data_IF_431574561235
#
_entry.id   IF_431574561235
#
_cell.length_a   1.000
_cell.length_b   1.000
_cell.length_c   1.000
_cell.angle_alpha   90.00
_cell.angle_beta   90.00
_cell.angle_gamma   90.00
#
_symmetry.space_group_name_H-M   'P 1'
#
loop_
_entity.id
_entity.type
_entity.pdbx_description
1 polymer ?
#
# COMPACT_ATOMS: atom_id res chain seq x y z
N UNK A 1 4.89 12.47 -11.92
CA UNK A 1 4.05 11.77 -10.92
C UNK A 1 4.83 10.89 -10.04
N UNK A 2 4.95 11.05 -8.83
CA UNK A 2 5.35 10.28 -7.51
C UNK A 2 5.12 9.12 -7.26
N UNK A 3 5.76 8.15 -7.25
CA UNK A 3 5.76 6.93 -6.79
C UNK A 3 6.12 6.00 -5.78
N UNK A 4 5.70 5.81 -4.81
CA UNK A 4 6.00 4.83 -3.28
C UNK A 4 5.67 4.03 -3.30
N UNK A 5 6.76 2.77 -3.43
CA UNK A 5 6.30 1.58 -3.44
C UNK A 5 6.83 0.70 -2.11
N UNK A 6 6.22 0.30 -0.97
CA UNK A 6 6.33 -0.43 0.25
C UNK A 6 6.67 -1.66 -0.27
N UNK A 7 7.35 -2.11 0.43
CA UNK A 7 8.87 -3.26 0.16
C UNK A 7 8.89 -4.01 1.64
N UNK A 8 8.88 -5.23 1.72
CA UNK A 8 8.96 -5.94 2.91
C UNK A 8 9.94 -6.92 2.65
N UNK A 9 10.89 -7.40 3.47
CA UNK A 9 11.96 -8.56 3.97
C UNK A 9 11.17 -9.92 4.35
N UNK A 10 11.83 -10.76 3.76
CA UNK A 10 11.02 -11.57 4.54
C UNK A 10 11.98 -12.82 4.68
N UNK A 11 12.11 -13.62 5.55
CA UNK A 11 13.01 -14.18 5.78
C UNK A 11 12.60 -16.30 4.79
N UNK A 12 13.19 -16.21 4.06
CA UNK A 12 13.47 -17.90 3.10
C UNK A 12 13.91 -18.57 3.64
N UNK A 13 13.89 -19.20 4.53
CA UNK A 13 14.87 -20.27 5.08
C UNK A 13 13.33 -21.16 5.90
N UNK A 14 14.12 -22.77 5.29
CA UNK A 14 13.24 -23.73 6.20
C UNK A 14 13.12 -23.28 7.90
N UNK A 15 11.92 -23.12 8.63
CA UNK A 15 11.70 -22.54 9.97
C UNK A 15 11.05 -23.74 11.05
N UNK A 16 11.54 -22.99 12.47
CA UNK A 16 10.91 -24.03 13.33
C UNK A 16 10.55 -22.64 14.37
N UNK A 17 8.95 -24.23 14.66
CA UNK A 17 8.87 -22.70 15.91
C UNK A 17 9.43 -23.23 17.25
N UNK A 18 9.91 -22.08 18.44
CA UNK A 18 11.03 -22.48 18.82
C UNK A 18 10.14 -22.94 20.37
N UNK A 19 10.80 -23.53 21.05
CA UNK A 19 10.38 -24.42 22.65
C UNK A 19 9.78 -23.39 23.29
N UNK A 20 9.77 -21.83 23.05
CA UNK A 20 8.48 -21.00 23.85
C UNK A 20 7.19 -21.04 23.03
N UNK A 21 7.64 -21.16 21.79
CA UNK A 21 6.40 -21.02 20.91
C UNK A 21 6.38 -19.55 20.45
N UNK A 22 7.30 -18.95 21.34
CA UNK A 22 6.63 -17.04 20.70
C UNK A 22 7.47 -16.52 19.54
N UNK A 23 9.13 -17.26 19.36
CA UNK A 23 9.63 -16.99 17.99
C UNK A 23 9.74 -18.30 17.03
N UNK A 24 9.69 -17.34 15.74
CA UNK A 24 10.13 -18.27 14.33
C UNK A 24 12.17 -18.78 14.48
N UNK A 25 12.48 -19.96 14.38
CA UNK A 25 13.85 -19.99 14.36
C UNK A 25 14.27 -20.36 12.40
N UNK A 26 15.29 -19.88 12.47
CA UNK A 26 15.70 -20.59 11.32
C UNK A 26 16.51 -21.64 11.31
N UNK A 27 16.59 -23.01 10.45
CA UNK A 27 16.87 -24.29 10.83
C UNK A 27 18.37 -24.02 10.48
N UNK A 28 18.91 -23.34 9.16
CA UNK A 28 19.91 -22.66 9.10
C UNK A 28 20.18 -21.01 9.02
N UNK A 29 21.49 -20.92 8.45
CA UNK A 29 21.53 -20.00 7.98
C UNK A 29 20.44 -18.82 7.20
N UNK A 30 19.58 -17.85 7.89
CA UNK A 30 18.62 -17.33 7.19
C UNK A 30 19.17 -16.71 6.06
N UNK A 31 18.30 -16.68 4.82
CA UNK A 31 18.60 -15.97 3.89
C UNK A 31 17.48 -15.21 4.28
N UNK A 32 17.32 -13.61 3.53
CA UNK A 32 16.34 -12.82 3.10
C UNK A 32 16.36 -12.17 1.96
N UNK A 33 15.11 -11.74 1.31
CA UNK A 33 14.68 -11.42 0.45
C UNK A 33 13.57 -10.13 0.63
N UNK A 34 13.95 -9.84 -0.99
CA UNK A 34 12.39 -8.96 -0.99
C UNK A 34 11.17 -10.01 -1.38
N UNK A 35 9.64 -9.89 -0.58
CA UNK A 35 8.49 -10.59 -0.73
C UNK A 35 8.40 -10.09 -2.33
N UNK A 36 8.02 -12.01 -3.05
CA UNK A 36 7.49 -11.89 -4.36
C UNK A 36 6.66 -11.15 -4.94
N UNK A 37 5.60 -10.64 -4.30
CA UNK A 37 4.74 -9.63 -4.37
C UNK A 37 5.31 -8.09 -4.61
N UNK A 38 5.87 -7.72 -3.60
CA UNK A 38 6.58 -6.59 -3.32
C UNK A 38 7.50 -6.20 -4.81
N UNK A 39 8.22 -7.37 -5.15
CA UNK A 39 8.96 -7.41 -6.46
C UNK A 39 8.26 -6.90 -7.84
N UNK A 40 6.93 -7.58 -8.05
CA UNK A 40 6.30 -7.04 -8.73
C UNK A 40 5.82 -5.77 -8.51
N UNK A 41 5.79 -5.70 -7.36
CA UNK A 41 4.96 -3.82 -7.19
C UNK A 41 6.22 -3.30 -7.80
N UNK A 42 7.10 -3.56 -7.77
CA UNK A 42 8.44 -2.57 -7.86
C UNK A 42 8.41 -2.74 -9.02
N UNK A 43 8.33 -3.75 -9.70
CA UNK A 43 8.62 -4.07 -11.24
C UNK A 43 7.90 -3.22 -11.48
N UNK A 44 6.21 -2.85 -10.94
CA UNK A 44 5.37 -2.15 -12.68
C UNK A 44 5.64 -0.75 -12.06
N UNK A 45 5.93 -0.14 -10.93
CA UNK A 45 6.64 1.11 -10.81
C UNK A 45 7.54 1.37 -11.91
N UNK A 46 8.46 0.93 -12.03
CA UNK A 46 9.92 1.05 -12.74
C UNK A 46 9.38 0.71 -14.69
N UNK A 47 8.50 -0.31 -14.71
CA UNK A 47 8.01 -0.39 -16.21
C UNK A 47 7.02 1.15 -16.44
N UNK A 48 6.53 1.60 -15.49
CA UNK A 48 5.23 2.72 -15.45
C UNK A 48 6.56 4.05 -15.65
N UNK A 49 7.62 3.95 -14.64
CA UNK A 49 8.66 5.28 -14.81
C UNK A 49 8.86 5.17 -16.47
N UNK A 50 9.76 3.93 -16.64
CA UNK A 50 10.44 3.85 -18.20
C UNK A 50 9.53 4.16 -19.46
N UNK A 51 8.16 3.70 -19.14
CA UNK A 51 7.23 3.64 -20.34
C UNK A 51 7.13 5.07 -20.58
N UNK A 52 6.91 6.26 -19.53
CA UNK A 52 6.21 7.75 -19.59
C UNK A 52 7.56 8.58 -19.48
N UNK A 53 8.37 8.23 -18.75
CA UNK A 53 9.85 9.06 -18.84
C UNK A 53 10.24 8.95 -20.58
N UNK A 54 9.81 8.16 -21.10
CA UNK A 54 10.50 8.32 -22.89
C UNK A 54 8.94 9.08 -23.56
N UNK A 55 8.18 9.23 -23.02
CA UNK A 55 6.99 10.32 -23.43
C UNK A 55 6.84 11.48 -22.71
N UNK A 56 7.67 12.12 -22.55
CA UNK A 56 8.42 13.63 -21.62
C UNK A 56 7.29 13.69 -20.14
N UNK A 57 6.68 12.53 -19.44
CA UNK A 57 6.42 13.03 -18.09
C UNK A 57 7.39 13.19 -16.79
N UNK A 58 7.65 13.42 -15.97
CA UNK A 58 8.93 13.26 -15.01
C UNK A 58 7.92 12.57 -14.39
N UNK A 59 8.40 11.48 -13.92
CA UNK A 59 8.13 10.05 -13.26
C UNK A 59 9.24 9.33 -12.03
N UNK A 60 9.38 9.76 -10.89
CA UNK A 60 9.61 9.01 -9.61
C UNK A 60 9.63 7.97 -8.81
N UNK A 61 10.15 6.90 -8.09
CA UNK A 61 10.28 5.88 -7.82
C UNK A 61 10.76 6.46 -6.43
N UNK A 62 10.14 6.07 -5.29
CA UNK A 62 10.55 6.54 -3.93
C UNK A 62 10.48 4.66 -3.58
N UNK A 63 10.99 4.16 -3.17
CA UNK A 63 11.04 2.62 -2.57
C UNK A 63 11.24 2.97 -0.57
N UNK A 64 10.04 2.44 0.26
CA UNK A 64 10.32 2.34 1.34
C UNK A 64 10.23 0.59 2.40
N UNK A 65 10.45 0.49 3.34
CA UNK A 65 10.72 -0.63 4.28
C UNK A 65 10.36 -0.31 5.75
N UNK A 66 9.82 -1.34 6.46
CA UNK A 66 9.70 -1.18 7.98
C UNK A 66 10.43 -1.96 8.42
N UNK A 67 11.68 -2.25 9.49
CA UNK A 67 11.88 -3.70 9.77
C UNK A 67 13.70 -3.14 10.38
N UNK A 68 14.27 -4.28 10.55
CA UNK A 68 15.59 -3.97 11.49
C UNK A 68 16.55 -3.59 9.96
N UNK A 69 17.87 -2.77 10.66
CA UNK A 69 19.00 -2.19 9.90
C UNK A 69 19.18 -2.90 8.72
N UNK A 70 19.58 -4.39 9.13
CA UNK A 70 19.64 -5.08 7.34
C UNK A 70 18.39 -4.74 6.64
N UNK A 71 16.87 -4.42 6.75
CA UNK A 71 16.29 -4.60 5.77
C UNK A 71 16.16 -3.45 4.91
N UNK A 72 17.46 -2.64 5.21
CA UNK A 72 18.26 -1.48 4.00
C UNK A 72 18.20 -2.42 2.93
N UNK A 73 19.14 -3.37 3.29
CA UNK A 73 19.78 -4.18 1.87
C UNK A 73 18.82 -4.56 0.61
N UNK A 74 17.40 -4.69 0.83
CA UNK A 74 16.58 -4.75 0.03
C UNK A 74 16.33 -3.26 -0.64
N UNK A 75 16.36 -2.39 0.12
CA UNK A 75 15.93 -1.23 -0.69
C UNK A 75 17.12 -0.88 -1.60
N UNK A 76 18.72 -1.04 -1.42
CA UNK A 76 20.18 -0.89 -2.05
C UNK A 76 19.71 -2.19 -3.34
N UNK A 77 19.03 -3.01 -3.11
CA UNK A 77 18.50 -4.05 -4.53
C UNK A 77 17.39 -3.29 -5.22
N UNK A 78 16.39 -2.57 -4.45
CA UNK A 78 15.00 -1.81 -5.46
C UNK A 78 15.77 -0.43 -5.86
N UNK A 79 16.80 0.28 -5.53
CA UNK A 79 17.97 1.54 -6.11
C UNK A 79 18.57 0.70 -7.21
N UNK A 80 19.12 -0.62 -7.13
CA UNK A 80 19.51 -1.12 -8.16
C UNK A 80 19.05 -1.57 -9.06
N UNK A 81 17.22 -1.95 -9.02
CA UNK A 81 16.53 -2.03 -9.89
C UNK A 81 15.83 -0.99 -11.05
N UNK A 82 16.06 0.51 -10.22
CA UNK A 82 15.77 1.44 -10.72
C UNK A 82 14.82 2.62 -10.32
N UNK A 83 14.91 2.29 -8.54
CA UNK A 83 14.17 3.42 -7.64
C UNK A 83 14.96 4.51 -7.69
N UNK A 84 14.63 5.53 -7.45
CA UNK A 84 14.96 6.78 -7.20
C UNK A 84 15.82 6.97 -5.80
N UNK A 85 14.65 6.66 -4.69
CA UNK A 85 15.21 7.16 -2.99
C UNK A 85 14.96 6.09 -2.45
N UNK A 86 15.66 5.77 -1.40
CA UNK A 86 15.40 4.63 -0.47
C UNK A 86 14.78 5.50 0.91
N UNK A 87 14.18 4.99 2.04
CA UNK A 87 13.63 5.47 2.83
C UNK A 87 13.30 4.00 3.76
N UNK A 88 14.05 3.97 4.76
CA UNK A 88 13.81 2.82 5.63
C UNK A 88 13.49 3.48 7.52
N UNK A 89 12.73 2.60 7.64
CA UNK A 89 12.07 2.76 8.97
C UNK A 89 12.30 1.93 9.78
N UNK A 90 13.77 2.22 10.45
CA UNK A 90 14.46 1.63 11.88
C UNK A 90 13.69 1.10 12.60
N UNK A 91 13.11 -0.08 13.03
CA UNK A 91 12.46 -0.91 14.00
C UNK A 91 13.56 -1.24 14.64
N UNK A 92 13.49 -1.50 16.02
CA UNK A 92 14.27 -2.58 17.48
C UNK A 92 13.75 -3.54 17.10
N UNK A 93 12.90 -3.83 17.04
CA UNK A 93 12.01 -5.45 16.15
C UNK A 93 13.27 -6.45 15.61
N UNK A 94 13.56 -7.40 16.35
CA UNK A 94 14.21 -8.35 15.33
C UNK A 94 13.05 -8.90 14.51
N UNK A 95 13.67 -9.86 13.15
CA UNK A 95 13.02 -10.21 12.51
C UNK A 95 12.20 -11.00 12.85
N UNK A 96 11.91 -11.82 13.98
CA UNK A 96 11.29 -12.40 14.38
C UNK A 96 9.86 -11.83 14.85
N UNK A 97 9.88 -10.82 15.33
CA UNK A 97 8.90 -10.04 16.04
C UNK A 97 8.24 -9.74 14.85
N UNK A 98 6.47 -10.55 15.24
CA UNK A 98 5.35 -10.74 14.32
C UNK A 98 4.78 -9.80 14.79
N UNK A 99 5.09 -8.57 13.96
CA UNK A 99 4.43 -7.61 13.46
C UNK A 99 3.30 -7.29 13.09
N UNK A 100 2.26 -6.49 13.44
CA UNK A 100 0.64 -7.08 12.89
C UNK A 100 0.41 -6.17 11.72
N UNK A 101 -0.18 -5.80 10.47
CA UNK A 101 -0.02 -5.16 9.64
C UNK A 101 -0.93 -3.85 9.96
N UNK A 102 -1.62 -3.70 11.23
CA UNK A 102 -1.55 -2.42 11.47
C UNK A 102 -0.91 -1.52 12.02
N UNK A 103 0.24 -1.79 12.31
CA UNK A 103 1.35 -1.41 13.31
C UNK A 103 1.74 -1.06 12.12
N UNK A 104 2.20 -1.85 11.17
CA UNK A 104 2.95 -1.65 10.07
C UNK A 104 2.66 -0.55 8.96
N UNK A 105 1.67 -0.54 8.80
CA UNK A 105 0.35 0.47 7.92
C UNK A 105 0.69 1.79 9.25
N UNK A 106 0.54 1.93 10.00
CA UNK A 106 0.51 3.09 11.14
C UNK A 106 2.41 3.90 10.72
N UNK A 107 3.01 2.89 10.98
CA UNK A 107 4.46 3.22 11.19
C UNK A 107 4.79 3.88 9.47
N UNK A 108 4.01 3.24 8.13
CA UNK A 108 4.38 4.05 6.86
C UNK A 108 3.81 5.02 7.09
N UNK A 109 2.57 5.05 7.04
CA UNK A 109 1.60 6.34 7.25
C UNK A 109 2.49 7.34 7.91
N UNK A 110 2.92 7.22 8.93
CA UNK A 110 3.30 8.15 9.68
C UNK A 110 4.47 9.42 8.91
N UNK A 111 5.76 7.85 8.41
CA UNK A 111 6.63 8.20 7.36
C UNK A 111 5.81 9.08 6.64
N UNK A 112 5.07 9.03 5.57
CA UNK A 112 4.53 9.77 4.77
C UNK A 112 4.54 11.13 4.73
N UNK A 113 3.87 11.36 6.28
CA UNK A 113 3.14 12.58 6.43
C UNK A 113 4.40 13.30 6.80
N UNK A 114 5.32 12.80 7.50
CA UNK A 114 6.56 13.16 8.08
C UNK A 114 7.84 14.09 6.82
N UNK A 115 7.40 12.98 5.72
CA UNK A 115 8.47 13.18 4.51
C UNK A 115 7.54 14.58 3.90
N UNK A 116 6.45 14.31 3.94
CA UNK A 116 5.53 15.76 3.14
C UNK A 116 6.11 17.24 4.19
N UNK A 117 6.43 16.82 5.18
CA UNK A 117 6.76 18.13 6.31
C UNK A 117 8.05 18.53 6.21
N UNK A 118 9.09 17.64 5.87
CA UNK A 118 10.43 17.90 5.56
C UNK A 118 10.25 18.71 4.22
N UNK A 119 9.52 18.06 3.26
CA UNK A 119 9.67 18.77 1.76
C UNK A 119 9.36 20.12 1.71
N UNK A 120 8.06 20.61 2.68
CA UNK A 120 7.59 21.90 2.55
C UNK A 120 8.57 22.78 3.53
N UNK A 121 9.11 22.41 4.51
CA UNK A 121 10.14 23.00 4.98
C UNK A 121 10.99 23.42 3.86
N UNK A 122 11.82 22.59 3.34
CA UNK A 122 12.68 22.95 2.30
C UNK A 122 12.20 23.82 1.58
N UNK A 123 11.26 23.64 0.94
CA UNK A 123 10.71 24.67 -0.09
C UNK A 123 10.35 26.18 0.75
N UNK A 124 10.02 26.15 1.84
CA UNK A 124 9.51 27.62 2.64
C UNK A 124 11.25 28.58 2.96
N UNK A 125 12.01 27.43 3.06
CA UNK A 125 13.09 27.94 3.67
C UNK A 125 13.92 28.49 1.83
N UNK A 126 13.57 27.76 0.63
CA UNK A 126 14.46 28.58 -0.35
C UNK A 126 13.33 29.82 -1.02
N UNK A 127 12.18 29.85 -0.55
CA UNK A 127 11.17 31.10 -0.88
C UNK A 127 11.52 32.39 0.00
N UNK A 128 12.03 31.94 1.16
CA UNK A 128 12.68 32.49 2.32
C UNK A 128 13.91 33.51 1.67
N UNK A 129 14.23 32.37 0.88
CA UNK A 129 16.16 33.02 0.60
C UNK A 129 15.68 33.68 -0.83
N UNK A 130 15.43 33.75 -1.75
CA UNK A 130 14.39 34.34 -2.82
C UNK A 130 14.14 35.47 -2.43
N UNK A 131 12.95 35.73 -1.45
CA UNK A 131 12.51 36.82 -1.28
C UNK A 131 13.12 37.80 0.00
N UNK A 132 14.44 37.76 -0.31
CA UNK A 132 15.42 38.80 0.76
C UNK A 132 16.10 39.56 -0.31
N UNK A 133 15.90 39.54 -1.75
CA UNK A 133 16.88 39.92 -2.65
C UNK A 133 15.66 41.21 -3.23
N UNK A 134 14.04 41.07 -3.07
CA UNK A 134 13.46 41.84 -3.89
C UNK A 134 12.14 42.02 -3.01
N UNK A 135 12.16 43.30 -1.81
CA UNK A 135 11.21 44.43 -2.12
C UNK A 135 10.72 45.04 -0.85
N UNK A 136 11.16 46.28 -1.12
CA UNK A 136 11.00 47.57 -0.54
C UNK A 136 9.23 47.72 -0.29
N UNK A 137 8.70 48.00 0.39
CA UNK A 137 7.72 49.21 0.78
C UNK A 137 5.98 48.47 -0.12
N UNK A 138 5.08 48.35 0.68
CA UNK A 138 3.99 49.34 0.95
C UNK A 138 2.61 48.93 1.26
N UNK A 139 2.16 49.27 2.59
CA UNK A 139 0.62 49.67 2.93
C UNK A 139 -0.33 48.84 2.57
N UNK A 140 -1.69 48.86 3.80
CA UNK A 140 -2.91 48.62 4.13
C UNK A 140 -3.95 49.34 3.35
N UNK A 141 -4.96 48.54 2.30
CA UNK A 141 -6.03 48.88 2.35
C UNK A 141 -7.13 48.11 3.05
N UNK A 142 -7.98 47.98 3.90
CA UNK A 142 -9.56 47.32 4.04
C UNK A 142 -10.39 48.12 3.00
N UNK A 143 -11.56 47.01 2.81
CA UNK A 143 -12.70 47.42 2.65
C UNK A 143 -13.82 46.38 2.58
N UNK A 144 -14.53 45.98 3.58
CA UNK A 144 -16.05 45.43 3.56
C UNK A 144 -17.07 44.88 2.41
N UNK A 145 -17.66 44.14 3.08
CA UNK A 145 -18.70 43.16 3.11
C UNK A 145 -19.92 43.68 1.74
N UNK A 146 -20.66 42.76 0.80
CA UNK A 146 -22.39 42.89 0.91
C UNK A 146 -22.99 42.01 0.95
N UNK A 147 -24.09 41.68 1.61
CA UNK A 147 -24.99 40.67 1.32
C UNK A 147 -26.06 40.82 0.29
N UNK A 148 -26.93 40.22 0.11
CA UNK A 148 -27.96 39.79 -0.80
C UNK A 148 -28.73 38.81 -0.53
N UNK A 149 -29.79 38.44 -0.37
CA UNK A 149 -30.99 37.37 -0.60
C UNK A 149 -31.94 37.40 -1.64
N UNK A 150 -32.37 36.29 -2.22
CA UNK A 150 -33.85 36.12 -2.80
C UNK A 150 -34.11 34.59 -2.68
N UNK A 151 -35.39 34.41 -2.48
CA UNK A 151 -36.01 33.14 -2.85
C UNK A 151 -37.00 33.29 -3.90
N UNK A 152 -37.66 32.48 -4.24
CA UNK A 152 -38.76 32.37 -4.96
C UNK A 152 -39.45 30.18 -5.78
N UNK A 153 -40.70 30.26 -5.42
CA UNK A 153 -41.98 29.15 -5.27
C UNK A 153 -41.82 28.29 -6.34
N UNK A 154 -41.90 27.16 -5.73
CA UNK A 154 -43.40 26.54 -6.39
C UNK A 154 -43.20 24.61 -6.03
N UNK A 155 -44.19 23.77 -5.87
CA UNK A 155 -45.59 23.64 -5.84
C UNK A 155 -45.94 22.06 -5.82
N UNK A 156 -47.24 21.54 -4.73
CA UNK A 156 -47.59 20.39 -4.70
C UNK A 156 -48.36 20.03 -5.55
N UNK A 157 -48.34 18.25 -6.20
CA UNK A 157 -49.24 17.56 -6.33
C UNK A 157 -48.77 15.59 -7.02
N UNK A 158 -49.47 14.65 -7.20
CA UNK A 158 -49.20 13.42 -6.33
C UNK A 158 -48.89 12.39 -6.95
N UNK A 159 -47.87 11.50 -6.17
CA UNK A 159 -47.99 10.38 -6.13
C UNK A 159 -48.24 9.19 -6.81
N UNK A 160 -47.05 8.23 -7.62
CA UNK A 160 -47.91 6.79 -7.92
C UNK A 160 -46.44 6.20 -7.91
N UNK A 161 -46.34 5.12 -6.85
CA UNK A 161 -45.60 3.97 -6.12
C UNK A 161 -45.34 3.17 -6.85
N UNK A 162 -43.56 3.10 -6.99
CA UNK A 162 -42.90 1.78 -6.54
C UNK A 162 -41.38 2.00 -7.09
N UNK A 163 -40.66 1.56 -5.70
CA UNK A 163 -39.31 1.60 -5.46
C UNK A 163 -38.52 3.17 -4.76
N UNK A 164 -38.03 2.69 -3.61
CA UNK A 164 -37.82 3.82 -2.81
C UNK A 164 -36.33 3.98 -3.63
N UNK A 165 -36.11 5.04 -4.25
CA UNK A 165 -34.40 5.84 -4.50
C UNK A 165 -34.78 6.74 -3.14
N UNK A 166 -33.68 6.39 -2.31
CA UNK A 166 -33.02 7.41 -1.70
C UNK A 166 -32.29 8.05 -1.92
N UNK A 167 -33.09 9.53 -2.27
CA UNK A 167 -32.21 10.56 -3.50
C UNK A 167 -32.08 11.73 -1.38
N UNK A 168 -32.15 11.45 -0.82
CA UNK A 168 -31.76 12.25 0.77
C UNK A 168 -30.75 12.10 1.48
N UNK A 169 -29.68 11.41 1.30
CA UNK A 169 -28.44 11.76 1.89
C UNK A 169 -27.98 13.19 2.17
N UNK A 170 -28.06 13.86 3.03
CA UNK A 170 -27.76 15.01 3.51
C UNK A 170 -26.79 15.05 2.76
N UNK A 171 -26.56 16.52 2.30
CA UNK A 171 -25.63 17.30 1.34
C UNK A 171 -24.47 17.83 2.42
N UNK A 172 -24.68 17.68 3.46
CA UNK A 172 -24.06 18.31 5.11
C UNK A 172 -22.85 17.49 5.06
N UNK A 173 -22.71 15.96 4.74
CA UNK A 173 -21.77 14.57 5.16
C UNK A 173 -20.25 14.97 4.15
N UNK A 174 -20.78 16.13 3.26
CA UNK A 174 -19.57 16.13 2.61
C UNK A 174 -18.45 17.31 2.74
N UNK A 175 -18.50 18.17 3.92
CA UNK A 175 -17.48 19.09 4.41
C UNK A 175 -16.64 18.67 5.44
N UNK A 176 -17.00 17.36 6.14
CA UNK A 176 -15.78 16.70 7.38
C UNK A 176 -14.70 16.07 6.81
N UNK A 177 -14.99 15.30 5.85
CA UNK A 177 -14.04 14.21 5.17
C UNK A 177 -12.89 14.88 4.46
N UNK A 178 -13.07 16.22 3.95
CA UNK A 178 -12.08 16.87 2.97
C UNK A 178 -10.67 17.56 3.67
N UNK A 179 -10.64 17.52 5.12
CA UNK A 179 -9.32 17.74 5.82
C UNK A 179 -8.43 16.79 5.46
N UNK A 180 -8.57 15.84 5.31
CA UNK A 180 -7.36 14.83 5.26
C UNK A 180 -6.60 14.34 4.41
N UNK A 181 -7.49 14.47 2.52
CA UNK A 181 -7.26 14.18 1.45
C UNK A 181 -5.86 15.28 1.25
N UNK A 182 -5.76 15.90 1.88
CA UNK A 182 -4.92 16.82 1.46
C UNK A 182 -3.64 17.03 1.34
N UNK A 183 -2.78 15.74 1.75
CA UNK A 183 -1.57 15.97 1.74
C UNK A 183 -0.57 14.39 1.92
N UNK A 184 -1.46 13.78 0.87
CA UNK A 184 -0.40 12.29 0.24
C UNK A 184 0.66 13.06 -0.68
N UNK A 185 2.19 12.88 -0.34
CA UNK A 185 2.72 13.60 -1.22
C UNK A 185 2.99 12.27 -2.66
N UNK A 186 2.85 11.26 -2.62
CA UNK A 186 2.37 10.53 -3.95
C UNK A 186 1.18 10.18 -4.44
N UNK A 187 1.50 10.25 -5.66
CA UNK A 187 0.27 10.43 -6.62
C UNK A 187 -0.30 8.65 -6.56
N UNK A 188 0.64 7.53 -7.01
CA UNK A 188 0.41 6.12 -6.90
C UNK A 188 1.20 6.06 -5.51
N UNK A 189 0.28 4.91 -5.03
CA UNK A 189 1.38 3.99 -3.64
C UNK A 189 1.11 2.86 -4.37
N UNK A 190 2.30 1.74 -4.05
CA UNK A 190 2.19 0.18 -4.22
C UNK A 190 2.55 -0.33 -3.27
N UNK A 191 1.85 -1.47 -3.05
CA UNK A 191 2.19 -2.59 -2.11
C UNK A 191 2.18 -3.93 -2.39
N UNK A 192 2.58 -5.01 -2.43
CA UNK A 192 2.42 -6.36 -2.74
C UNK A 192 1.05 -6.78 -1.95
N UNK A 193 -0.20 -7.45 -2.77
CA UNK A 193 -1.20 -7.84 -2.29
C UNK A 193 -0.70 -8.35 -0.83
N UNK A 194 -0.09 -9.47 -0.56
CA UNK A 194 0.76 -10.24 1.15
C UNK A 194 2.05 -10.08 0.80
N UNK A 195 2.78 -10.41 2.19
CA UNK A 195 4.13 -11.14 2.13
C UNK A 195 3.60 -12.79 2.32
N UNK A 196 4.88 -13.68 2.24
CA UNK A 196 4.76 -14.70 1.90
C UNK A 196 4.67 -15.42 3.42
N UNK A 197 5.08 -14.41 4.59
CA UNK A 197 5.97 -14.81 5.90
C UNK A 197 4.53 -15.16 7.10
N UNK A 198 3.88 -13.71 6.58
CA UNK A 198 2.26 -13.56 7.62
C UNK A 198 1.25 -13.40 6.88
N UNK A 199 1.26 -13.76 5.53
CA UNK A 199 0.05 -13.78 4.42
C UNK A 199 -1.10 -12.79 5.15
N UNK A 200 -0.88 -11.95 5.45
CA UNK A 200 -2.12 -11.00 6.03
C UNK A 200 -3.07 -10.02 5.51
N UNK A 201 -1.90 -9.54 4.15
CA UNK A 201 -2.89 -8.92 3.20
C UNK A 201 -3.24 -7.77 3.71
N UNK A 202 -3.48 -7.18 4.67
CA UNK A 202 -3.83 -6.34 6.06
C UNK A 202 -3.33 -4.60 5.27
N UNK A 203 -1.85 -4.74 5.19
CA UNK A 203 -0.89 -3.15 5.51
C UNK A 203 -1.57 -2.09 4.16
N UNK A 204 -1.56 -2.96 2.71
CA UNK A 204 -2.05 -2.08 1.84
C UNK A 204 -3.63 -1.31 2.41
N UNK A 205 -4.51 -1.94 2.17
CA UNK A 205 -5.65 -1.13 2.83
C UNK A 205 -5.48 -1.00 4.13
N UNK A 206 -4.99 -0.96 5.24
CA UNK A 206 -5.05 -0.14 6.53
C UNK A 206 -4.08 1.33 6.04
N UNK A 207 -3.24 1.16 4.90
CA UNK A 207 -2.11 2.15 5.08
C UNK A 207 -2.84 3.20 4.49
N UNK A 208 -4.25 2.73 3.59
CA UNK A 208 -4.71 3.62 2.50
C UNK A 208 -5.53 4.35 3.56
N UNK A 209 -6.48 3.50 4.48
CA UNK A 209 -7.13 4.24 5.13
C UNK A 209 -6.42 5.05 6.62
N UNK A 210 -5.51 4.96 6.90
CA UNK A 210 -4.51 5.71 7.52
C UNK A 210 -4.20 7.06 6.87
N UNK A 211 -3.43 7.32 5.53
CA UNK A 211 -3.55 8.41 5.04
C UNK A 211 -5.30 9.16 4.32
N UNK A 212 -5.82 8.10 4.35
CA UNK A 212 -7.02 8.83 3.71
C UNK A 212 -7.43 8.88 2.28
N UNK A 213 -6.75 7.75 1.92
CA UNK A 213 -6.64 7.78 0.12
C UNK A 213 -7.63 6.28 0.13
N UNK A 214 -7.97 6.49 -1.50
CA UNK A 214 -8.47 5.11 -2.24
C UNK A 214 -7.72 3.97 -2.25
N UNK A 215 -8.29 2.42 -1.97
CA UNK A 215 -7.50 1.89 -1.94
C UNK A 215 -8.16 0.56 -3.01
N UNK A 216 -7.30 -0.18 -3.76
CA UNK A 216 -7.57 -0.85 -5.12
C UNK A 216 -7.11 -2.34 -4.91
N UNK A 217 -7.47 -3.39 -4.65
CA UNK A 217 -6.76 -4.99 -4.18
C UNK A 217 -6.65 -5.64 -5.47
N UNK A 218 -5.96 -6.45 -5.63
CA UNK A 218 -5.66 -7.86 -6.27
C UNK A 218 -5.00 -7.43 -7.92
N UNK A 219 -4.76 -6.13 -8.17
CA UNK A 219 -4.46 -5.54 -9.33
C UNK A 219 -3.36 -6.59 -10.17
N UNK A 220 -3.66 -6.33 -11.39
CA UNK A 220 -3.28 -7.57 -12.72
C UNK A 220 -2.58 -6.80 -13.71
N UNK A 221 -2.90 -5.43 -13.86
CA UNK A 221 -2.64 -4.43 -14.92
C UNK A 221 -2.47 -2.69 -14.68
N UNK A 222 -2.06 -2.07 -14.90
CA UNK A 222 -1.84 -0.56 -14.82
C UNK A 222 -1.70 0.19 -15.85
N UNK A 223 -2.88 0.70 -16.11
CA UNK A 223 -2.22 2.18 -17.71
C UNK A 223 -2.84 3.22 -16.74
N UNK A 224 -1.58 4.02 -17.56
CA UNK A 224 -2.18 6.06 -16.86
C UNK A 224 -2.84 5.89 -18.15
N UNK A 225 -4.32 6.51 -18.04
CA UNK A 225 -4.80 7.05 -19.14
C UNK A 225 -4.53 8.41 -19.61
N UNK A 226 -3.43 9.33 -19.23
CA UNK A 226 -3.05 11.06 -19.27
C UNK A 226 -2.31 10.85 -20.92
N UNK A 227 -1.79 9.59 -21.37
CA UNK A 227 -1.02 9.84 -22.62
C UNK A 227 -1.72 8.39 -23.50
N UNK A 228 -3.18 8.38 -23.42
CA UNK A 228 -3.50 7.46 -23.98
C UNK A 228 -5.05 7.72 -24.76
N UNK A 229 -5.10 7.75 -25.94
CA UNK A 229 -6.13 8.16 -26.65
C UNK A 229 -7.22 6.82 -26.37
N UNK A 230 -7.75 7.38 -25.10
CA UNK A 230 -8.50 6.21 -24.45
C UNK A 230 -10.46 6.41 -24.43
N UNK A 231 -10.89 5.61 -24.55
CA UNK A 231 -12.49 5.78 -24.27
C UNK A 231 -12.83 6.90 -23.56
N UNK A 232 -13.89 7.91 -23.82
CA UNK A 232 -14.68 8.68 -23.67
C UNK A 232 -14.70 9.01 -22.12
N UNK A 233 -15.25 7.55 -21.58
CA UNK A 233 -14.96 7.82 -19.91
C UNK A 233 -13.50 7.46 -19.32
N UNK A 234 -12.58 6.72 -19.72
CA UNK A 234 -11.56 6.81 -19.20
C UNK A 234 -10.85 8.02 -19.41
N UNK A 235 -10.98 9.33 -20.15
CA UNK A 235 -10.15 10.07 -20.26
C UNK A 235 -10.95 10.74 -18.77
N UNK A 236 -11.52 10.98 -18.07
CA UNK A 236 -11.73 12.11 -17.06
C UNK A 236 -11.45 11.19 -15.97
N UNK A 237 -10.17 10.01 -16.09
CA UNK A 237 -9.52 9.27 -15.26
C UNK A 237 -7.98 9.00 -15.25
N UNK A 238 -7.10 9.16 -13.97
CA UNK A 238 -5.94 8.81 -14.57
C UNK A 238 -5.38 7.80 -14.65
N UNK A 239 -6.15 6.34 -14.35
CA UNK A 239 -5.84 5.17 -14.37
C UNK A 239 -6.32 4.34 -14.90
N UNK A 240 -7.00 3.41 -15.94
CA UNK A 240 -7.23 2.20 -16.28
C UNK A 240 -6.43 1.48 -15.53
N UNK A 241 -6.95 0.08 -14.76
CA UNK A 241 -7.19 -0.89 -14.28
C UNK A 241 -7.55 -2.30 -14.27
N UNK A 242 -6.65 -2.99 -14.07
CA UNK A 242 -7.98 -4.76 -14.27
C UNK A 242 -7.53 -5.44 -13.05
N UNK A 243 -8.60 -5.35 -11.97
CA UNK A 243 -8.08 -6.44 -10.56
C UNK A 243 -8.72 -8.11 -10.96
N UNK A 244 -8.29 -8.53 -10.31
CA UNK A 244 -8.28 -9.93 -10.64
C UNK A 244 -9.64 -10.05 -9.46
N UNK A 245 -10.44 -10.91 -10.03
CA UNK A 245 -11.41 -11.64 -9.08
C UNK A 245 -11.66 -12.98 -9.17
N UNK A 246 -12.33 -14.07 -8.49
CA UNK A 246 -12.68 -15.10 -8.29
C UNK A 246 -13.37 -15.88 -9.86
N UNK A 247 -12.90 -16.73 -9.99
CA UNK A 247 -13.03 -18.12 -11.03
C UNK A 247 -12.09 -17.36 -12.03
N UNK A 248 -10.71 -16.65 -11.98
CA UNK A 248 -10.13 -16.44 -12.81
C UNK A 248 -10.94 -15.21 -13.66
N UNK A 249 -12.14 -13.89 -13.38
CA UNK A 249 -12.22 -13.36 -13.88
C UNK A 249 -11.43 -11.87 -13.72
N UNK A 250 -11.56 -10.96 -14.43
CA UNK A 250 -11.11 -9.61 -14.38
C UNK A 250 -12.19 -8.56 -14.15
N UNK A 251 -11.90 -7.88 -13.45
CA UNK A 251 -13.01 -6.32 -13.35
C UNK A 251 -11.83 -5.39 -14.08
N UNK A 252 -12.70 -4.28 -14.78
CA UNK A 252 -12.12 -3.54 -15.15
C UNK A 252 -12.23 -2.20 -14.16
N UNK A 253 -11.39 -1.33 -13.61
CA UNK A 253 -11.62 -0.28 -12.61
C UNK A 253 -10.63 0.99 -13.40
N UNK A 254 -11.63 2.35 -13.19
CA UNK A 254 -10.91 3.65 -13.73
C UNK A 254 -10.74 4.44 -12.31
N UNK A 255 -9.27 4.70 -11.98
CA UNK A 255 -9.15 5.37 -10.87
C UNK A 255 -8.48 7.04 -11.07
N UNK A 256 -8.62 7.96 -10.17
CA UNK A 256 -7.83 8.80 -10.12
C UNK A 256 -6.55 8.71 -8.99
N UNK A 257 -6.08 9.77 -8.94
CA UNK A 257 -4.81 10.23 -8.24
C UNK A 257 -5.47 11.14 -6.92
N UNK A 258 -4.96 10.72 -6.01
CA UNK A 258 -3.93 9.65 -5.08
C UNK A 258 -4.93 8.47 -4.88
N UNK A 259 -3.83 7.59 -5.53
CA UNK A 259 -4.46 5.55 -5.10
C UNK A 259 -3.50 5.34 -4.87
N UNK A 260 -3.73 4.59 -3.70
CA UNK A 260 -2.72 2.64 -2.99
C UNK A 260 -3.27 1.81 -3.99
N UNK A 261 -2.40 1.02 -4.85
CA UNK A 261 -2.60 -0.48 -5.09
C UNK A 261 -1.89 -1.44 -4.73
N UNK A 262 -2.60 -2.70 -4.31
CA UNK A 262 -1.80 -3.66 -4.15
C UNK A 262 -1.90 -4.51 -5.06
N UNK A 263 -0.93 -4.91 -5.36
CA UNK A 263 -0.11 -5.96 -6.75
C UNK A 263 -0.45 -7.20 -6.41
N UNK A 264 -0.97 -8.03 -7.50
CA UNK A 264 -1.17 -9.62 -7.46
C UNK A 264 0.11 -10.21 -8.15
N UNK A 265 0.56 -11.03 -7.72
CA UNK A 265 1.39 -12.25 -8.36
C UNK A 265 1.47 -12.23 -9.75
N UNK A 266 1.99 -12.29 -11.19
CA UNK A 266 2.07 -12.18 -12.41
C UNK A 266 1.78 -11.38 -13.15
N UNK A 267 1.27 -9.90 -12.69
CA UNK A 267 1.00 -8.82 -13.20
C UNK A 267 2.24 -8.41 -14.28
N UNK A 268 3.70 -8.69 -13.78
CA UNK A 268 5.43 -8.60 -14.73
C UNK A 268 5.77 -9.60 -14.42
N UNK A 269 7.15 -9.94 -14.98
CA UNK A 269 8.47 -10.48 -14.26
C UNK A 269 9.16 -9.47 -13.73
N UNK A 270 9.27 -9.59 -12.58
CA UNK A 270 10.47 -8.74 -12.08
C UNK A 270 12.11 -9.01 -12.38
N UNK A 271 12.45 -7.88 -12.60
CA UNK A 271 13.63 -7.45 -13.51
C UNK A 271 15.05 -8.12 -12.14
N UNK A 272 16.48 -8.32 -12.59
CA UNK A 272 17.55 -8.61 -11.66
C UNK A 272 18.20 -7.29 -11.98
N UNK A 273 18.53 -7.02 -10.54
CA UNK A 273 19.75 -5.59 -10.90
C UNK A 273 21.25 -6.25 -10.72
N UNK A 274 21.87 -5.54 -12.31
CA UNK A 274 23.03 -5.86 -12.72
C UNK A 274 24.02 -5.86 -11.32
N UNK A 275 25.21 -5.83 -11.69
CA UNK A 275 25.95 -5.77 -10.25
C UNK A 275 26.65 -4.39 -9.97
N UNK A 276 27.04 -3.86 -11.46
CA UNK A 276 27.01 -2.30 -11.70
C UNK A 276 26.36 -1.42 -11.12
N UNK A 277 24.42 -1.86 -11.16
CA UNK A 277 23.67 -0.80 -10.77
C UNK A 277 23.46 -1.18 -9.11
N UNK A 278 23.93 -2.16 -8.44
CA UNK A 278 24.12 -2.57 -6.83
C UNK A 278 25.03 -1.99 -6.47
N UNK A 279 26.13 -1.91 -7.56
CA UNK A 279 27.55 -0.92 -6.48
C UNK A 279 27.30 0.16 -6.32
N UNK A 280 26.57 0.87 -7.59
CA UNK A 280 26.08 2.06 -7.91
C UNK A 280 25.06 2.74 -6.25
N UNK A 281 23.96 1.85 -6.23
CA UNK A 281 22.81 2.11 -5.24
C UNK A 281 23.48 1.69 -3.52
N UNK A 282 24.64 0.90 -3.52
CA UNK A 282 25.21 1.25 -2.38
C UNK A 282 25.95 2.23 -1.72
N UNK A 283 26.55 3.31 -2.52
CA UNK A 283 27.10 4.25 -2.35
C UNK A 283 25.71 5.73 -2.27
N UNK A 284 24.50 5.52 -3.03
CA UNK A 284 23.47 6.10 -2.80
C UNK A 284 22.84 6.20 -1.43
N UNK A 285 22.62 7.39 -0.24
CA UNK A 285 22.16 7.52 0.58
C UNK A 285 20.62 7.11 0.71
N UNK A 286 20.55 6.57 2.13
CA UNK A 286 19.06 5.94 2.53
C UNK A 286 18.61 6.45 3.88
N UNK A 287 17.59 7.41 3.15
CA UNK A 287 16.49 8.29 4.53
C UNK A 287 16.56 7.10 5.73
N UNK A 288 17.29 7.15 6.45
CA UNK A 288 16.62 6.07 7.63
C UNK A 288 15.85 7.40 8.82
N UNK A 289 14.52 7.00 8.96
CA UNK A 289 13.66 7.17 10.36
C UNK A 289 13.23 6.05 11.44
N UNK A 290 13.28 6.80 12.40
CA UNK A 290 12.82 6.05 13.70
C UNK A 290 11.23 5.66 12.92
N UNK A 291 10.54 4.53 13.48
CA UNK A 291 8.69 4.13 13.35
C UNK A 291 8.49 5.48 14.57
N UNK A 292 7.58 5.72 14.29
CA UNK A 292 6.74 6.37 14.71
C UNK A 292 4.85 6.26 14.94
N UNK A 293 4.07 6.25 15.84
CA UNK A 293 2.89 6.13 16.03
C UNK A 293 1.92 7.49 15.20
N UNK A 294 1.36 7.30 13.89
CA UNK A 294 0.42 7.93 13.92
C UNK A 294 -0.26 8.35 15.24
N UNK A 295 -0.39 9.36 15.54
CA UNK A 295 -1.83 10.40 16.46
C UNK A 295 -2.59 10.42 15.55
N UNK A 296 -4.01 9.77 15.13
CA UNK A 296 -5.17 10.30 14.76
C UNK A 296 -6.00 11.14 15.97
N UNK A 297 -5.50 12.43 15.10
CA UNK A 297 -5.88 13.55 16.03
C UNK A 297 -7.85 14.24 16.58
N UNK A 298 -8.17 13.35 15.56
CA UNK A 298 -9.82 13.67 15.90
C UNK A 298 -10.60 12.89 16.69
N UNK A 299 -9.71 12.88 18.09
CA UNK A 299 -10.34 12.97 19.39
C UNK A 299 -10.18 13.60 20.41
N UNK A 300 -10.89 14.05 21.24
CA UNK A 300 -10.73 15.26 22.31
C UNK A 300 -9.52 14.56 23.50
N UNK A 301 -9.32 14.77 24.12
CA UNK A 301 -8.03 14.61 25.32
C UNK A 301 -8.40 13.83 26.21
N UNK A 302 -9.61 13.84 26.31
CA UNK A 302 -10.30 13.33 27.46
C UNK A 302 -10.26 11.68 27.49
N UNK A 303 -10.51 11.26 26.45
CA UNK A 303 -10.70 9.33 26.06
C UNK A 303 -9.01 9.06 26.14
N UNK A 304 -8.05 9.14 26.41
CA UNK A 304 -6.89 8.41 27.32
C UNK A 304 -7.33 6.47 26.82
N UNK A 305 -8.57 6.56 27.30
CA UNK A 305 -8.48 5.38 27.69
C UNK A 305 -8.97 4.40 26.06
N UNK A 306 -9.60 5.05 25.07
CA UNK A 306 -9.89 4.67 23.87
C UNK A 306 -8.80 4.66 23.05
N UNK A 307 -7.95 5.48 22.88
CA UNK A 307 -6.50 5.31 22.28
C UNK A 307 -5.75 4.46 22.35
N UNK A 308 -5.92 3.97 23.79
CA UNK A 308 -5.50 2.24 24.29
C UNK A 308 -5.69 0.99 22.94
N UNK A 309 -6.81 1.24 22.55
CA UNK A 309 -7.25 0.26 21.05
C UNK A 309 -5.94 0.17 20.15
N UNK A 310 -5.40 1.23 19.71
CA UNK A 310 -4.47 1.39 18.79
C UNK A 310 -2.71 1.02 19.54
N UNK A 311 -2.90 0.57 20.22
CA UNK A 311 -1.20 0.21 21.25
C UNK A 311 -1.00 -0.86 20.52
N UNK A 312 0.38 -1.49 20.21
CA UNK A 312 0.49 -2.93 20.29
C UNK A 312 -0.12 -3.77 21.18
N UNK A 313 -0.84 -3.31 22.30
CA UNK A 313 -1.51 -3.86 23.72
C UNK A 313 -2.80 -4.58 22.95
N UNK A 314 -3.49 -4.22 21.23
CA UNK A 314 -4.67 -4.34 20.49
C UNK A 314 -5.02 -5.73 20.11
N UNK A 315 -3.26 -6.54 19.76
CA UNK A 315 -3.67 -7.35 19.09
C UNK A 315 -2.20 -7.98 20.12
N UNK A 316 -2.11 -8.93 20.60
CA UNK A 316 -1.12 -9.48 21.32
C UNK A 316 -0.99 -11.02 20.73
N UNK A 317 0.08 -11.13 20.37
CA UNK A 317 0.61 -12.28 19.76
C UNK A 317 1.31 -13.14 20.86
N UNK A 318 0.24 -14.37 20.79
CA UNK A 318 0.30 -15.78 21.63
C UNK A 318 1.55 -16.57 22.02
N UNK A 319 1.33 -16.87 20.88
CA UNK A 319 2.11 -18.23 20.58
C UNK A 319 1.57 -18.67 19.45
N UNK A 320 2.75 -19.77 18.72
CA UNK A 320 2.64 -20.77 17.80
C UNK A 320 2.50 -22.03 18.05
N UNK A 321 1.82 -22.52 17.04
CA UNK A 321 1.73 -24.17 17.28
C UNK A 321 1.67 -24.73 16.24
N UNK A 322 2.58 -26.29 15.54
CA UNK A 322 2.19 -27.02 14.80
C UNK A 322 0.44 -27.35 14.53
N UNK A 323 0.31 -27.12 13.46
CA UNK A 323 -0.88 -27.64 13.09
C UNK A 323 -0.97 -29.19 13.77
N UNK A 324 -2.25 -29.91 14.22
CA UNK A 324 -2.46 -31.30 14.35
C UNK A 324 -2.44 -31.87 13.62
N UNK A 325 -1.19 -32.88 13.17
CA UNK A 325 -1.39 -33.77 11.73
C UNK A 325 -2.58 -34.84 12.20
N UNK A 326 -3.57 -34.62 11.43
CA UNK A 326 -4.76 -35.48 11.37
C UNK A 326 -5.05 -36.66 10.38
N UNK A 327 -4.13 -36.17 8.86
CA UNK A 327 -4.32 -37.25 8.08
C UNK A 327 -3.23 -37.95 7.65
N UNK A 328 -3.93 -39.42 7.41
CA UNK A 328 -2.86 -40.64 7.10
C UNK A 328 -2.95 -40.68 5.59
N UNK A 329 -1.73 -39.78 4.94
CA UNK A 329 -1.90 -40.35 3.35
C UNK A 329 -1.99 -42.18 3.05
N UNK A 330 -2.47 -42.35 2.10
CA UNK A 330 -2.61 -43.58 1.63
C UNK A 330 -1.87 -43.56 0.24
N UNK A 331 -0.80 -44.29 0.34
CA UNK A 331 0.41 -44.96 -0.92
C UNK A 331 -0.33 -46.34 -1.72
N UNK A 332 -1.10 -46.20 -3.24
CA UNK A 332 -1.70 -46.85 -3.63
C UNK A 332 -0.48 -47.63 -4.94
N UNK A 333 -0.62 -48.78 -4.52
CA UNK A 333 0.58 -49.36 -5.49
C UNK A 333 0.13 -50.28 -6.19
N UNK A 334 0.47 -50.83 -7.41
CA UNK A 334 0.67 -51.63 -8.42
C UNK A 334 0.79 -50.87 -9.96
N UNK A 335 0.40 -51.43 -11.24
CA UNK A 335 0.56 -50.60 -12.56
C UNK A 335 -0.31 -49.12 -12.34
N UNK A 336 -0.19 -48.61 -13.41
CA UNK A 336 -0.37 -47.30 -13.74
C UNK A 336 -2.19 -47.55 -13.50
N UNK A 337 -2.69 -48.80 -14.24
CA UNK A 337 -4.50 -48.93 -14.44
C UNK A 337 -4.70 -49.32 -13.45
N UNK A 338 -4.05 -50.71 -12.29
CA UNK A 338 -4.82 -50.69 -11.13
C UNK A 338 -4.39 -49.49 -10.00
N UNK A 339 -3.40 -48.46 -9.94
CA UNK A 339 -3.52 -47.08 -9.43
C UNK A 339 -4.67 -46.17 -9.42
N UNK A 340 -5.31 -45.92 -10.90
CA UNK A 340 -6.18 -45.29 -11.17
C UNK A 340 -7.55 -45.84 -11.02
N UNK A 341 -7.59 -47.29 -11.37
CA UNK A 341 -8.77 -47.76 -10.57
C UNK A 341 -9.19 -47.74 -8.74
N UNK A 342 -7.97 -47.89 -8.16
CA UNK A 342 -7.85 -47.54 -7.09
C UNK A 342 -8.21 -46.14 -6.40
N UNK A 343 -8.10 -45.31 -7.04
CA UNK A 343 -7.92 -43.49 -6.97
C UNK A 343 -9.35 -43.69 -7.24
N UNK A 344 -10.14 -44.01 -8.26
CA UNK A 344 -11.41 -43.24 -8.69
C UNK A 344 -12.28 -43.95 -7.61
N UNK A 345 -12.16 -45.25 -7.18
CA UNK A 345 -12.70 -45.57 -6.07
C UNK A 345 -12.65 -45.17 -4.78
N UNK A 346 -11.56 -44.86 -4.28
CA UNK A 346 -11.24 -43.56 -3.47
C UNK A 346 -12.02 -42.47 -3.26
N UNK A 347 -11.65 -42.35 -4.53
CA UNK A 347 -13.09 -40.49 -4.56
C UNK A 347 -14.13 -40.70 -4.88
N UNK A 348 -14.78 -41.42 -5.43
CA UNK A 348 -16.10 -42.08 -4.75
C UNK A 348 -16.63 -42.25 -3.86
N UNK A 349 -15.81 -42.86 -3.22
CA UNK A 349 -16.13 -43.37 -1.95
C UNK A 349 -16.34 -41.95 -1.00
N UNK A 350 -15.52 -40.95 -1.47
CA UNK A 350 -15.08 -39.86 -0.69
C UNK A 350 -16.19 -38.55 -0.63
N UNK A 351 -16.70 -39.02 -2.12
CA UNK A 351 -17.88 -38.06 -3.07
C UNK A 351 -17.03 -36.80 -3.25
N UNK A 352 -15.72 -37.11 -3.88
CA UNK A 352 -14.82 -35.79 -4.01
C UNK A 352 -15.53 -36.04 -5.90
N UNK A 353 -15.82 -36.81 -6.34
CA UNK A 353 -16.21 -37.51 -7.86
C UNK A 353 -17.23 -37.52 -8.14
#
# INVERSE_FOLDING_TARGET
MKILVCIKQICIADVEIDESGQQIKSKHIPEFAMSRFDENALEEAIQLKERYQDKGMDVSVDVLTAGPENASEIIRRAMGMGADRGIHLATENSHNAIINGALAASYIASAINSDNQVVKKSETSKIYDDSMEHHDSMEHHDLMEHHDLMEHHNSMAPDDSRIPHDSTAPEKNRSTNNAIINNCPYDLILTGIMSEDLMQAQVGPMLAEYIGIPCITSIVKVEVNKLIEADEKAKNFDLTLLREIEGGLKQKILASFPVLLTIQGGINKPRYPSLSNILKARKKEILTMKPDFLHTDTQPQSDKKHNQLMREDALKFIRLEYPVKNREGKVIYGSSQQKAEELKKILEERNLV
#
